data_IF_123821725634
#
_entry.id   IF_123821725634
#
_cell.length_a   1.000
_cell.length_b   1.000
_cell.length_c   1.000
_cell.angle_alpha   90.00
_cell.angle_beta   90.00
_cell.angle_gamma   90.00
#
_symmetry.space_group_name_H-M   'P 1'
#
loop_
_entity.id
_entity.type
_entity.pdbx_description
1 polymer ?
#
# COMPACT_ATOMS: atom_id res chain seq x y z
N UNK A 1 -21.26 5.22 8.23
CA UNK A 1 -20.70 4.98 7.16
C UNK A 1 -19.56 4.54 7.80
N UNK A 2 -19.29 2.72 8.00
CA UNK A 2 -18.11 2.49 8.64
C UNK A 2 -16.74 2.24 7.77
N UNK A 3 -15.59 2.40 8.65
CA UNK A 3 -14.01 1.81 7.67
C UNK A 3 -13.73 1.30 8.91
N UNK A 4 -13.24 -0.24 8.05
CA UNK A 4 -12.78 -1.24 8.76
C UNK A 4 -11.41 -1.13 8.64
N UNK A 5 -10.36 -1.25 10.28
CA UNK A 5 -8.80 -1.92 9.81
C UNK A 5 -8.68 -2.61 10.10
N UNK A 6 -7.70 -3.25 9.45
CA UNK A 6 -7.08 -4.65 9.52
C UNK A 6 -5.86 -4.44 9.79
N UNK A 7 -5.00 -4.86 10.73
CA UNK A 7 -3.92 -5.31 10.74
C UNK A 7 -3.47 -6.08 10.67
N UNK A 8 -2.32 -5.93 9.33
CA UNK A 8 -1.85 -7.33 8.65
C UNK A 8 -0.89 -8.26 9.77
N UNK A 9 -1.23 -9.33 9.92
CA UNK A 9 0.27 -10.82 10.07
C UNK A 9 1.23 -10.20 9.77
N UNK A 10 1.79 -9.52 9.21
CA UNK A 10 2.72 -10.01 8.23
C UNK A 10 3.52 -8.47 7.66
N UNK A 11 4.65 -7.86 7.58
CA UNK A 11 4.29 -6.65 7.21
C UNK A 11 4.43 -6.52 5.72
N UNK A 12 4.18 -4.90 5.65
CA UNK A 12 3.66 -4.32 4.18
C UNK A 12 4.17 -3.45 4.36
N UNK A 13 4.83 -2.98 2.75
CA UNK A 13 5.49 -1.67 3.16
C UNK A 13 4.73 -1.40 1.48
N UNK A 14 4.96 0.04 0.86
CA UNK A 14 3.99 0.80 0.08
C UNK A 14 4.99 1.58 -1.08
N UNK A 15 5.29 2.05 -2.18
CA UNK A 15 5.58 2.29 -3.04
C UNK A 15 5.27 3.28 -3.85
N UNK A 16 5.78 4.50 -3.50
CA UNK A 16 4.91 5.56 -4.09
C UNK A 16 6.08 6.42 -4.89
N UNK A 17 5.34 6.50 -6.05
CA UNK A 17 6.57 7.40 -7.21
C UNK A 17 6.71 8.89 -6.92
N UNK A 18 7.93 9.45 -6.40
CA UNK A 18 8.34 10.87 -6.57
C UNK A 18 8.87 11.17 -7.55
N UNK A 19 9.30 12.62 -7.51
CA UNK A 19 9.73 13.27 -8.52
C UNK A 19 11.05 12.92 -8.83
N UNK A 20 12.17 12.21 -7.88
CA UNK A 20 13.58 12.17 -7.91
C UNK A 20 13.64 10.71 -7.75
N UNK A 21 12.80 10.54 -6.89
CA UNK A 21 12.90 8.68 -6.26
C UNK A 21 11.92 8.07 -6.17
N UNK A 22 11.61 6.89 -5.70
CA UNK A 22 10.36 6.33 -5.42
C UNK A 22 10.41 6.20 -3.67
N UNK A 23 9.71 6.63 -3.10
CA UNK A 23 9.56 6.44 -1.79
C UNK A 23 8.68 4.96 -1.25
N UNK A 24 9.36 4.61 -0.20
CA UNK A 24 8.69 3.58 0.63
C UNK A 24 8.03 4.08 2.03
N UNK A 25 6.78 3.48 2.25
CA UNK A 25 6.46 3.63 3.14
C UNK A 25 5.86 2.42 3.83
N UNK A 26 6.35 1.97 5.19
CA UNK A 26 5.65 0.58 5.77
C UNK A 26 4.34 1.26 6.45
N UNK A 27 3.61 -0.17 6.36
CA UNK A 27 2.05 -0.18 6.65
C UNK A 27 1.80 -0.39 7.92
N UNK A 28 1.17 0.24 8.57
CA UNK A 28 0.62 0.07 9.88
C UNK A 28 -0.44 -0.64 10.07
N UNK A 29 -1.57 -0.17 8.89
CA UNK A 29 -2.76 -0.92 8.97
C UNK A 29 -3.79 -0.50 7.61
N UNK A 30 -4.55 -1.34 7.09
CA UNK A 30 -5.35 -1.04 6.18
C UNK A 30 -6.88 -1.11 6.46
N UNK A 31 -7.15 0.48 5.43
CA UNK A 31 -8.38 0.52 6.07
C UNK A 31 -9.33 0.33 4.76
N UNK A 32 -10.82 -0.09 4.72
CA UNK A 32 -11.41 -0.72 3.64
C UNK A 32 -12.62 0.29 4.30
N UNK A 33 -13.63 1.20 3.29
CA UNK A 33 -14.31 2.02 3.40
C UNK A 33 -15.19 0.98 2.97
N UNK A 34 -17.23 1.50 2.84
CA UNK A 34 -17.90 0.72 2.45
C UNK A 34 -18.37 0.44 1.25
N UNK A 35 -17.67 1.47 0.81
CA UNK A 35 -17.46 1.02 -1.04
C UNK A 35 -16.11 0.22 -1.49
N UNK A 36 -15.51 -0.20 -0.60
CA UNK A 36 -14.61 -1.53 -0.64
C UNK A 36 -13.35 -0.76 -1.32
N UNK A 37 -13.53 0.47 -1.02
CA UNK A 37 -11.98 1.21 -1.42
C UNK A 37 -11.12 0.79 -0.40
N UNK A 38 -9.98 0.25 -0.52
CA UNK A 38 -8.36 0.26 0.14
C UNK A 38 -7.93 1.71 0.27
N UNK A 39 -6.95 1.68 1.23
CA UNK A 39 -6.13 2.56 1.84
C UNK A 39 -5.31 2.50 3.00
N UNK A 40 -4.20 2.33 2.25
CA UNK A 40 -2.84 2.14 3.72
C UNK A 40 -2.77 3.04 4.66
N UNK A 41 -2.68 3.19 6.05
CA UNK A 41 -2.67 4.06 6.48
C UNK A 41 -1.06 3.19 6.86
N UNK A 42 -0.23 4.63 6.93
CA UNK A 42 1.34 4.28 7.42
C UNK A 42 1.93 4.21 8.59
N UNK A 43 2.85 3.95 9.26
CA UNK A 43 3.35 4.13 10.51
C UNK A 43 3.41 5.17 10.76
N UNK A 44 3.69 6.37 9.85
CA UNK A 44 3.36 7.76 9.97
C UNK A 44 1.91 8.43 10.31
N UNK A 45 1.38 7.74 10.35
CA UNK A 45 -0.17 8.29 10.17
C UNK A 45 -0.62 8.77 8.82
N UNK A 46 -0.37 8.53 7.61
CA UNK A 46 -0.88 8.81 6.77
C UNK A 46 -1.60 7.68 5.49
N UNK A 47 -2.98 8.40 5.55
CA UNK A 47 -3.59 7.56 4.90
C UNK A 47 -3.42 7.55 3.06
N UNK A 48 -2.90 6.46 2.57
CA UNK A 48 -2.63 6.78 1.51
C UNK A 48 -3.46 5.98 0.58
N UNK A 49 -4.69 6.13 -0.40
CA UNK A 49 -5.20 5.64 -0.98
C UNK A 49 -4.61 4.70 -2.30
N UNK A 50 -5.15 3.51 -2.26
CA UNK A 50 -4.44 2.56 -3.17
C UNK A 50 -4.14 3.17 -4.31
N UNK A 51 -5.35 4.05 -5.20
CA UNK A 51 -4.90 4.58 -6.56
C UNK A 51 -3.36 5.25 -6.47
N UNK A 52 -3.27 5.60 -5.50
CA UNK A 52 -2.07 6.29 -5.62
C UNK A 52 -0.48 5.79 -5.42
N UNK A 53 -0.51 4.28 -5.12
CA UNK A 53 0.48 3.63 -4.87
C UNK A 53 0.72 2.66 -6.14
N UNK A 54 2.61 3.07 -6.41
CA UNK A 54 2.63 2.55 -7.21
C UNK A 54 2.22 0.41 -7.56
N UNK A 55 2.85 0.12 -6.11
CA UNK A 55 3.46 -0.97 -5.88
C UNK A 55 3.15 -1.22 -4.34
N UNK A 56 2.91 -2.62 -4.07
CA UNK A 56 2.44 -2.90 -2.68
C UNK A 56 2.96 -4.36 -2.20
N UNK A 57 3.51 -4.35 -1.31
CA UNK A 57 4.39 -6.03 -1.48
C UNK A 57 4.50 -6.49 0.16
N UNK A 58 4.50 -7.57 0.73
CA UNK A 58 3.85 -8.29 1.83
C UNK A 58 5.16 -9.09 2.08
N UNK A 59 5.74 -9.68 3.28
CA UNK A 59 6.96 -9.97 3.62
C UNK A 59 6.45 -11.01 3.99
N UNK A 60 6.76 -12.28 3.59
CA UNK A 60 6.20 -13.82 3.62
C UNK A 60 7.74 -14.85 3.56
N UNK A 61 7.60 -15.20 4.59
CA UNK A 61 8.81 -16.32 4.70
C UNK A 61 10.59 -16.03 3.95
N UNK A 62 10.33 -14.75 4.37
CA UNK A 62 11.81 -13.55 3.81
C UNK A 62 11.97 -13.12 2.79
N UNK A 63 10.64 -13.29 2.46
CA UNK A 63 10.73 -12.58 0.72
C UNK A 63 9.79 -11.52 0.76
N UNK A 64 10.02 -10.44 0.13
CA UNK A 64 8.40 -9.53 -0.03
C UNK A 64 8.21 -10.25 -1.65
N UNK A 65 6.57 -10.02 -1.32
CA UNK A 65 6.10 -10.33 -2.92
C UNK A 65 4.98 -9.46 -2.46
N UNK A 66 4.82 -9.14 -4.29
CA UNK A 66 3.87 -7.88 -4.59
C UNK A 66 2.49 -8.89 -4.62
N UNK A 67 1.83 -7.85 -3.93
CA UNK A 67 0.66 -7.71 -3.62
C UNK A 67 -0.33 -6.72 -4.31
N UNK A 68 0.30 -5.90 -4.96
CA UNK A 68 -0.69 -5.03 -5.90
C UNK A 68 0.46 -4.34 -6.92
N UNK A 69 0.16 -4.29 -7.97
CA UNK A 69 0.63 -3.40 -9.30
C UNK A 69 0.01 -2.24 -9.40
N UNK A 70 0.15 -1.22 -9.62
CA UNK A 70 -0.75 -0.10 -10.24
C UNK A 70 -1.43 -0.17 -11.49
N UNK A 71 -1.99 -0.50 -12.01
CA UNK A 71 -2.23 -0.15 -13.89
C UNK A 71 -2.26 0.83 -14.56
N UNK A 72 -1.36 1.92 -13.47
CA UNK A 72 -0.82 2.99 -13.72
C UNK A 72 0.41 3.29 -13.33
N UNK A 73 1.00 2.65 -13.67
CA UNK A 73 2.67 2.04 -13.23
C UNK A 73 3.07 2.27 -14.41
N UNK A 74 4.07 3.25 -14.52
CA UNK A 74 4.60 3.15 -15.92
C UNK A 74 5.20 2.06 -16.07
N UNK A 75 4.46 0.96 -16.95
CA UNK A 75 4.96 0.18 -17.17
C UNK A 75 5.93 0.23 -18.41
N UNK A 76 6.20 0.31 -18.74
CA UNK A 76 6.73 0.79 -19.57
C UNK A 76 6.86 -0.36 -19.97
N UNK A 77 6.87 -0.64 -20.57
CA UNK A 77 6.49 -1.54 -21.06
C UNK A 77 6.61 -1.36 -21.87
#
# INVERSE_FOLDING_TARGET
>A
MTTEFIQPANPIRVWQSGEQANYCHNVFAIAISNSNDIEYLTVNGMFMPKVQIMYAEVLLEGRWQAIHVSSKAPCTT
#
